data_IF_081453116377
#
_entry.id   IF_081453116377
#
_cell.length_a   1.000
_cell.length_b   1.000
_cell.length_c   1.000
_cell.angle_alpha   90.00
_cell.angle_beta   90.00
_cell.angle_gamma   90.00
#
_symmetry.space_group_name_H-M   'P 1'
#
loop_
_entity.id
_entity.type
_entity.pdbx_description
1 polymer ?
#
# COMPACT_ATOMS: atom_id res chain seq x y z
N UNK A 1 20.15 -2.39 -5.74
CA UNK A 1 19.65 -2.45 -6.63
C UNK A 1 18.48 -1.63 -6.65
N UNK A 2 17.48 -1.41 -7.53
CA UNK A 2 16.46 -0.91 -7.16
C UNK A 2 15.68 -1.58 -8.34
N UNK A 3 14.11 -1.07 -8.43
CA UNK A 3 13.47 -2.22 -9.43
C UNK A 3 13.60 -0.90 -10.92
N UNK A 4 12.62 -1.59 -12.08
CA UNK A 4 12.59 -0.47 -12.73
C UNK A 4 11.04 0.24 -12.53
N UNK A 5 10.42 -0.14 -11.81
CA UNK A 5 9.18 0.52 -11.48
C UNK A 5 9.47 2.13 -11.04
N UNK A 6 8.71 3.08 -10.97
CA UNK A 6 8.79 4.67 -10.53
C UNK A 6 7.98 4.58 -9.15
N UNK A 7 7.43 4.04 -8.24
CA UNK A 7 6.58 4.06 -6.91
C UNK A 7 7.64 4.17 -6.05
N UNK A 8 6.76 4.76 -5.27
CA UNK A 8 7.38 4.96 -3.25
C UNK A 8 8.36 6.03 -3.25
N UNK A 9 9.44 6.06 -2.88
CA UNK A 9 10.56 6.98 -2.38
C UNK A 9 11.68 6.82 -3.20
N UNK A 10 12.10 7.14 -4.21
CA UNK A 10 12.96 7.00 -4.95
C UNK A 10 14.59 7.44 -5.24
N UNK A 11 14.80 8.23 -4.50
CA UNK A 11 15.86 9.33 -3.59
C UNK A 11 17.57 8.78 -3.89
N UNK A 12 17.28 7.26 -3.67
CA UNK A 12 18.37 6.67 -3.52
C UNK A 12 18.47 5.77 -4.98
N UNK A 13 17.89 5.59 -5.97
CA UNK A 13 17.57 5.18 -7.35
C UNK A 13 18.60 5.58 -8.20
N UNK A 14 19.72 5.31 -7.98
CA UNK A 14 20.99 6.11 -8.28
C UNK A 14 22.03 4.75 -8.91
N UNK A 15 21.63 3.86 -8.33
CA UNK A 15 22.44 2.54 -8.90
C UNK A 15 22.55 2.56 -10.51
N UNK A 16 23.90 2.28 -10.96
CA UNK A 16 24.11 2.70 -12.19
C UNK A 16 25.43 0.83 -12.44
N UNK A 17 25.32 -0.11 -12.05
CA UNK A 17 25.89 -1.23 -12.15
C UNK A 17 27.25 -1.77 -11.08
N UNK A 18 27.73 -0.81 -10.54
CA UNK A 18 28.64 -1.09 -9.69
C UNK A 18 28.32 -0.81 -7.87
N UNK A 19 29.24 -1.12 -7.09
CA UNK A 19 28.72 -1.08 -5.85
C UNK A 19 28.92 0.80 -5.22
N UNK A 20 27.22 1.00 -4.44
CA UNK A 20 27.70 2.44 -4.32
C UNK A 20 27.34 2.52 -2.37
N UNK A 21 28.01 3.32 -2.04
CA UNK A 21 27.67 3.98 -0.60
C UNK A 21 26.42 4.72 -0.72
N UNK A 22 25.73 4.60 0.50
CA UNK A 22 24.60 5.61 0.81
C UNK A 22 25.29 6.10 2.26
N UNK A 23 24.81 7.36 2.34
CA UNK A 23 24.50 7.68 3.95
C UNK A 23 23.14 8.16 4.19
N UNK A 24 22.11 7.86 4.70
CA UNK A 24 20.57 8.10 4.92
C UNK A 24 20.75 8.51 6.27
N UNK A 25 20.04 9.29 6.52
CA UNK A 25 19.54 10.10 7.92
C UNK A 25 18.09 9.41 8.25
N UNK A 26 18.59 8.96 9.63
CA UNK A 26 17.48 8.23 10.50
C UNK A 26 16.02 9.42 10.63
N UNK A 27 15.21 8.98 10.02
CA UNK A 27 14.09 9.84 10.35
C UNK A 27 13.92 10.78 8.83
N UNK A 28 14.04 10.31 8.01
CA UNK A 28 14.23 11.38 6.59
C UNK A 28 13.23 10.88 5.83
N UNK A 29 13.26 9.57 5.94
CA UNK A 29 11.91 8.66 5.02
C UNK A 29 10.43 8.06 5.82
N UNK A 30 11.53 7.45 7.24
CA UNK A 30 10.27 6.52 7.60
C UNK A 30 10.47 7.07 9.01
N UNK A 31 9.49 7.06 9.53
CA UNK A 31 9.33 7.72 10.69
C UNK A 31 8.66 6.80 12.05
N UNK A 32 8.78 6.98 13.73
CA UNK A 32 8.43 5.87 14.02
C UNK A 32 8.98 4.83 14.86
N UNK A 33 8.88 3.98 15.55
CA UNK A 33 9.42 3.11 16.56
C UNK A 33 9.31 1.82 15.82
N UNK A 34 11.02 1.34 15.58
CA UNK A 34 11.13 0.56 14.59
C UNK A 34 12.14 -0.75 15.58
N UNK A 35 12.26 -1.83 15.46
CA UNK A 35 13.07 -2.57 16.05
C UNK A 35 13.89 -3.49 15.40
N UNK A 36 14.10 -3.65 14.19
CA UNK A 36 14.26 -4.07 12.72
C UNK A 36 14.87 -3.13 12.01
N UNK A 37 15.90 -3.43 11.49
CA UNK A 37 16.36 -2.62 9.46
C UNK A 37 16.91 -4.62 8.81
N UNK A 38 15.80 -3.77 7.51
CA UNK A 38 15.59 -5.02 6.90
C UNK A 38 16.05 -4.87 5.26
N UNK A 39 17.33 -5.43 4.38
CA UNK A 39 17.13 -5.66 2.83
C UNK A 39 16.32 -6.43 2.55
N UNK A 40 16.07 -5.61 1.71
CA UNK A 40 15.07 -6.89 0.55
C UNK A 40 15.55 -6.82 -0.68
N UNK A 41 15.63 -7.63 -1.67
CA UNK A 41 15.76 -7.95 -2.29
C UNK A 41 14.86 -8.72 -3.36
N UNK A 42 14.32 -8.50 -4.13
CA UNK A 42 12.51 -8.46 -5.16
C UNK A 42 13.30 -9.58 -6.56
N UNK A 43 12.54 -10.56 -6.55
CA UNK A 43 12.67 -11.09 -7.67
C UNK A 43 11.65 -11.57 -8.59
N UNK A 44 10.86 -10.74 -9.45
CA UNK A 44 9.59 -10.69 -10.42
C UNK A 44 9.99 -11.73 -11.65
N UNK A 45 10.85 -12.29 -11.89
CA UNK A 45 11.28 -13.30 -12.77
C UNK A 45 12.68 -13.25 -13.55
N UNK A 46 13.05 -14.24 -14.56
CA UNK A 46 14.25 -14.73 -14.59
C UNK A 46 15.33 -15.45 -14.13
N UNK A 47 16.99 -15.09 -14.27
CA UNK A 47 17.67 -15.80 -13.38
C UNK A 47 18.45 -14.32 -13.04
N UNK A 48 19.47 -14.28 -11.78
CA UNK A 48 19.91 -13.44 -11.37
C UNK A 48 19.26 -11.96 -10.81
N UNK A 49 19.16 -12.57 -9.25
CA UNK A 49 19.00 -11.20 -8.43
C UNK A 49 20.12 -11.29 -7.12
N UNK A 50 21.48 -10.59 -7.36
CA UNK A 50 22.26 -10.96 -6.54
C UNK A 50 22.59 -9.20 -5.94
N UNK A 51 21.88 -9.43 -4.72
CA UNK A 51 22.14 -8.04 -3.54
C UNK A 51 23.26 -8.06 -3.23
N UNK A 52 24.78 -7.18 -3.22
CA UNK A 52 25.53 -7.56 -2.31
C UNK A 52 25.40 -6.31 -1.04
N UNK A 53 25.01 -6.47 -0.23
CA UNK A 53 25.27 -5.44 0.96
C UNK A 53 26.42 -5.81 1.91
N UNK A 54 27.39 -4.89 1.98
CA UNK A 54 28.80 -4.82 2.95
C UNK A 54 28.89 -3.40 3.76
N UNK A 55 29.86 -3.37 4.73
CA UNK A 55 30.05 -2.44 5.52
C UNK A 55 28.58 -1.81 5.96
N UNK A 56 28.05 -2.07 6.77
CA UNK A 56 26.48 -1.79 7.41
C UNK A 56 26.92 -1.19 8.47
N UNK A 57 26.75 0.42 8.51
CA UNK A 57 26.92 0.93 9.85
C UNK A 57 25.79 2.13 10.49
N UNK A 58 25.75 1.85 11.70
CA UNK A 58 24.49 2.43 12.06
C UNK A 58 25.59 3.48 13.41
N UNK A 59 25.16 4.67 13.23
CA UNK A 59 25.81 5.55 14.13
C UNK A 59 25.17 7.04 13.67
N UNK A 60 25.06 7.38 15.56
CA UNK A 60 24.86 8.84 15.55
C UNK A 60 26.34 9.84 14.91
N UNK A 61 25.83 10.68 13.74
CA UNK A 61 26.77 11.51 13.32
C UNK A 61 27.96 12.13 14.31
N UNK A 62 29.17 12.29 13.87
CA UNK A 62 30.33 13.14 14.77
C UNK A 62 30.51 12.46 16.31
N UNK A 63 31.68 11.83 16.51
CA UNK A 63 31.87 11.33 18.38
C UNK A 63 33.29 12.74 18.30
N UNK A 64 33.33 13.84 18.10
CA UNK A 64 34.09 15.00 18.52
C UNK A 64 33.64 15.50 20.38
N UNK A 65 34.22 15.18 21.17
CA UNK A 65 33.84 15.34 22.35
C UNK A 65 34.13 17.02 22.93
N UNK A 66 33.76 17.66 21.96
CA UNK A 66 33.59 19.29 22.31
C UNK A 66 32.65 20.31 21.72
N UNK A 67 31.48 19.90 22.39
CA UNK A 67 29.97 20.86 21.99
C UNK A 67 28.96 20.02 21.46
N UNK A 68 28.33 19.59 22.39
CA UNK A 68 26.58 19.37 21.61
C UNK A 68 26.44 20.34 20.63
N UNK A 69 27.05 20.15 19.27
CA UNK A 69 26.27 20.90 18.30
C UNK A 69 25.05 19.81 18.09
N UNK A 70 24.23 20.59 17.86
CA UNK A 70 22.55 19.89 18.11
C UNK A 70 22.90 19.80 15.96
N UNK A 71 23.16 18.34 15.64
CA UNK A 71 23.25 17.98 14.29
C UNK A 71 21.73 18.13 13.49
N UNK A 72 21.62 19.32 13.08
CA UNK A 72 20.43 19.41 12.19
C UNK A 72 20.94 18.85 11.10
N UNK A 73 20.70 17.70 10.62
CA UNK A 73 20.56 16.98 9.19
C UNK A 73 19.58 17.38 8.31
N UNK A 74 20.18 17.97 7.67
CA UNK A 74 18.95 17.95 6.54
C UNK A 74 18.35 17.05 5.92
N UNK A 75 16.58 18.00 6.77
CA UNK A 75 15.42 17.18 6.08
C UNK A 75 15.71 16.82 4.68
N UNK A 76 15.80 15.56 4.45
CA UNK A 76 16.18 15.20 3.09
C UNK A 76 14.63 14.84 2.32
N UNK A 77 13.84 15.77 1.61
CA UNK A 77 12.40 15.51 1.35
C UNK A 77 12.58 14.48 0.40
N UNK A 78 11.37 13.71 0.71
CA UNK A 78 11.07 12.24 -0.40
C UNK A 78 11.26 13.05 -2.03
N UNK A 79 11.66 12.25 -2.86
CA UNK A 79 11.39 12.16 -3.64
C UNK A 79 10.30 11.31 -4.13
N UNK A 80 9.04 11.59 -4.80
CA UNK A 80 8.29 10.13 -4.88
C UNK A 80 8.15 9.93 -6.59
N UNK A 81 7.78 8.59 -6.49
CA UNK A 81 7.57 7.93 -7.72
C UNK A 81 6.40 8.61 -8.30
N UNK A 82 6.68 8.77 -9.90
CA UNK A 82 5.39 8.93 -10.61
C UNK A 82 4.34 7.98 -10.89
N UNK A 83 4.73 6.63 -10.58
CA UNK A 83 3.65 5.47 -10.88
C UNK A 83 3.14 5.33 -9.54
N UNK A 84 1.29 5.27 -9.90
CA UNK A 84 0.06 5.53 -9.13
C UNK A 84 0.72 3.84 -8.50
N UNK A 85 0.83 3.93 -6.70
CA UNK A 85 0.43 2.43 -5.96
C UNK A 85 -1.41 2.73 -6.02
N UNK A 86 -1.70 1.88 -6.88
CA UNK A 86 -3.30 1.87 -6.71
C UNK A 86 -4.17 2.06 -5.84
N UNK A 87 -5.24 2.63 -5.77
CA UNK A 87 -6.00 2.81 -4.74
C UNK A 87 -7.20 1.80 -4.39
N UNK A 88 -7.07 0.44 -4.82
CA UNK A 88 -8.30 -0.65 -4.71
C UNK A 88 -7.51 -1.26 -3.72
N UNK A 89 -6.45 -1.29 -3.47
CA UNK A 89 -5.75 -2.26 -2.49
C UNK A 89 -6.54 -1.80 -1.01
N UNK A 90 -6.23 -0.13 -0.96
CA UNK A 90 -6.25 0.62 -0.19
C UNK A 90 -8.00 0.44 0.50
N UNK A 91 -8.76 -0.38 0.12
CA UNK A 91 -10.36 0.25 0.36
C UNK A 91 -10.72 -1.00 1.11
N UNK A 92 -11.62 -0.70 2.33
CA UNK A 92 -11.33 -1.79 3.16
C UNK A 92 -13.32 -2.23 3.29
N UNK A 93 -13.75 -2.67 3.83
CA UNK A 93 -15.27 -3.17 4.07
C UNK A 93 -15.17 -3.67 4.95
N UNK A 94 -16.28 -3.01 5.75
CA UNK A 94 -16.58 -3.69 7.32
C UNK A 94 -18.06 -3.40 7.77
N UNK A 95 -18.64 -4.34 8.67
CA UNK A 95 -18.01 -5.46 9.18
C UNK A 95 -18.26 -6.49 8.62
N UNK A 96 -17.23 -7.38 8.93
CA UNK A 96 -17.08 -8.71 8.13
C UNK A 96 -17.20 -9.49 9.64
N UNK A 97 -18.05 -10.80 10.09
CA UNK A 97 -19.43 -10.87 8.66
C UNK A 97 -19.95 -9.63 9.19
N UNK A 98 -21.11 -9.39 7.83
CA UNK A 98 -22.53 -8.74 7.78
C UNK A 98 -23.39 -9.28 8.58
N UNK A 99 -24.11 -8.07 9.70
CA UNK A 99 -25.65 -8.47 10.26
C UNK A 99 -26.58 -7.85 9.28
N UNK A 100 -26.67 -6.42 8.77
CA UNK A 100 -27.46 -5.59 8.16
C UNK A 100 -26.79 -4.44 7.66
N UNK A 101 -26.30 -3.87 7.61
CA UNK A 101 -25.52 -2.95 6.95
C UNK A 101 -23.63 -3.41 6.63
N UNK A 102 -23.25 -3.14 5.27
CA UNK A 102 -21.54 -2.80 5.59
C UNK A 102 -21.21 -1.82 4.59
N UNK A 103 -20.01 -1.09 5.28
CA UNK A 103 -19.79 0.04 4.39
C UNK A 103 -18.13 -0.39 3.43
N UNK A 104 -17.71 0.07 2.58
CA UNK A 104 -16.94 0.37 1.41
C UNK A 104 -16.59 1.43 2.01
N UNK A 105 -15.16 1.34 3.08
CA UNK A 105 -14.60 2.76 2.44
C UNK A 105 -12.90 3.44 1.90
N UNK A 106 -13.35 3.77 1.35
CA UNK A 106 -12.66 4.79 0.22
C UNK A 106 -11.84 5.93 0.60
N UNK A 107 -10.63 5.69 1.08
CA UNK A 107 -9.39 6.28 1.77
C UNK A 107 -8.90 7.52 0.83
N UNK A 108 -9.16 7.34 -0.25
CA UNK A 108 -8.14 7.98 -1.35
C UNK A 108 -8.82 8.63 -2.01
N UNK A 109 -9.19 9.87 -2.86
CA UNK A 109 -9.81 10.14 -4.12
C UNK A 109 -9.32 9.55 -5.34
N UNK A 110 -10.18 9.05 -6.34
CA UNK A 110 -9.75 8.74 -7.30
C UNK A 110 -10.08 9.76 -8.58
N UNK A 111 -9.30 9.89 -9.47
CA UNK A 111 -9.66 10.81 -11.09
C UNK A 111 -10.55 10.32 -11.47
N UNK A 112 -10.65 8.51 -11.91
CA UNK A 112 -11.39 7.43 -12.94
C UNK A 112 -12.51 7.23 -11.58
N UNK A 113 -13.83 6.69 -12.36
CA UNK A 113 -14.88 6.34 -11.62
C UNK A 113 -14.38 5.39 -11.13
N UNK A 114 -14.74 4.91 -9.80
CA UNK A 114 -14.65 3.48 -9.18
C UNK A 114 -15.86 2.61 -8.76
N UNK A 115 -15.77 1.68 -9.47
CA UNK A 115 -17.01 0.70 -9.32
C UNK A 115 -16.83 -0.53 -8.42
N UNK A 116 -17.80 -0.96 -7.38
CA UNK A 116 -18.13 -2.30 -6.64
C UNK A 116 -18.81 -2.89 -7.25
N UNK A 117 -18.60 -4.16 -7.44
CA UNK A 117 -19.62 -5.27 -7.94
C UNK A 117 -19.62 -6.37 -6.86
N UNK A 118 -21.09 -6.47 -6.23
CA UNK A 118 -20.97 -7.80 -5.67
C UNK A 118 -21.61 -8.86 -6.59
N UNK A 119 -20.75 -10.04 -6.64
CA UNK A 119 -21.29 -11.46 -6.56
C UNK A 119 -21.19 -12.70 -5.50
N UNK A 120 -22.22 -13.01 -6.22
CA UNK A 120 -22.54 -14.87 -5.44
C UNK A 120 -20.64 -15.23 -5.95
N UNK A 121 -20.95 -16.34 -4.74
CA UNK A 121 -19.78 -17.83 -4.79
C UNK A 121 -19.56 -18.47 -6.52
N UNK A 122 -21.27 -18.34 -7.03
CA UNK A 122 -21.02 -18.75 -8.29
C UNK A 122 -20.93 -17.76 -9.42
N UNK A 123 -20.49 -16.64 -9.21
CA UNK A 123 -20.76 -15.40 -10.59
C UNK A 123 -21.35 -14.92 -10.77
N UNK A 124 -22.70 -14.65 -9.80
CA UNK A 124 -23.79 -14.11 -10.17
C UNK A 124 -23.68 -12.92 -10.01
N UNK A 125 -23.76 -11.69 -10.77
CA UNK A 125 -23.59 -10.52 -10.33
C UNK A 125 -25.02 -9.90 -8.99
N UNK A 126 -24.91 -9.31 -7.94
CA UNK A 126 -25.97 -8.75 -7.61
C UNK A 126 -26.39 -7.47 -7.47
N UNK A 127 -25.17 -6.68 -7.44
CA UNK A 127 -25.46 -5.04 -7.84
C UNK A 127 -23.81 -4.91 -8.49
N UNK A 128 -24.46 -3.69 -9.01
CA UNK A 128 -22.91 -3.08 -9.87
C UNK A 128 -23.24 -1.35 -9.58
N UNK A 129 -22.63 -0.88 -8.52
CA UNK A 129 -22.48 0.71 -8.07
C UNK A 129 -21.38 1.47 -7.95
N UNK A 130 -21.52 2.93 -8.42
CA UNK A 130 -20.32 3.95 -8.28
C UNK A 130 -19.87 3.95 -6.72
N UNK A 131 -18.18 3.96 -6.43
CA UNK A 131 -18.31 4.75 -4.88
C UNK A 131 -18.00 5.93 -5.12
N UNK A 132 -18.55 6.48 -3.64
CA UNK A 132 -17.62 8.11 -3.82
C UNK A 132 -17.00 7.60 -3.04
N UNK A 133 -15.95 8.69 -2.81
CA UNK A 133 -14.92 8.94 -1.63
C UNK A 133 -15.37 8.94 -0.38
N UNK A 134 -15.10 8.35 0.39
CA UNK A 134 -15.39 8.34 1.69
C UNK A 134 -16.14 6.75 2.38
N UNK A 135 -17.55 7.31 3.06
CA UNK A 135 -17.88 5.86 3.08
C UNK A 135 -19.17 5.59 2.84
N UNK A 136 -19.25 4.72 1.81
CA UNK A 136 -19.78 4.14 1.11
C UNK A 136 -20.86 2.85 2.00
N UNK A 137 -22.35 2.85 2.56
CA UNK A 137 -22.91 2.01 2.91
C UNK A 137 -24.23 1.34 2.45
N UNK A 138 -23.86 0.06 2.47
CA UNK A 138 -24.90 -0.69 1.37
C UNK A 138 -26.05 -1.61 2.78
N UNK A 139 -27.46 -2.01 2.19
CA UNK A 139 -28.12 -2.40 3.43
C UNK A 139 -28.02 -3.64 2.40
N UNK A 140 -28.20 -5.19 3.55
CA UNK A 140 -27.80 -6.45 2.90
C UNK A 140 -29.54 -6.51 2.60
N UNK A 141 -30.40 -6.62 3.59
CA UNK A 141 -31.63 -6.60 3.34
C UNK A 141 -32.33 -5.68 2.19
N UNK A 142 -32.03 -4.54 1.67
CA UNK A 142 -32.11 -3.72 0.83
C UNK A 142 -32.25 -5.10 -0.68
N UNK A 143 -30.84 -5.11 -0.54
CA UNK A 143 -30.18 -5.80 -1.62
C UNK A 143 -30.40 -7.45 -1.57
N UNK A 144 -31.61 -7.83 -0.46
CA UNK A 144 -32.21 -9.26 -0.48
C UNK A 144 -30.88 -10.44 -0.42
N UNK A 145 -30.16 -10.16 0.43
CA UNK A 145 -29.00 -10.83 0.60
C UNK A 145 -29.34 -12.06 1.65
N UNK A 146 -28.69 -13.38 1.28
CA UNK A 146 -29.03 -14.48 2.60
C UNK A 146 -27.81 -14.21 3.01
N UNK A 147 -27.99 -15.13 4.31
CA UNK A 147 -26.31 -15.23 4.90
C UNK A 147 -25.57 -16.35 4.08
N UNK A 148 -24.02 -16.19 3.99
CA UNK A 148 -23.57 -17.21 2.98
C UNK A 148 -22.00 -16.12 2.92
N UNK A 149 -21.37 -16.70 2.15
CA UNK A 149 -20.53 -15.90 0.97
C UNK A 149 -20.79 -15.29 -0.12
N UNK A 150 -20.06 -14.26 -0.12
CA UNK A 150 -19.67 -13.32 -1.66
C UNK A 150 -18.32 -12.96 -1.52
N UNK A 151 -18.08 -11.93 -3.09
CA UNK A 151 -17.25 -11.47 -3.46
C UNK A 151 -17.79 -10.21 -3.48
N UNK A 152 -16.94 -9.03 -3.45
CA UNK A 152 -17.15 -7.73 -3.86
C UNK A 152 -15.94 -7.59 -4.64
N UNK A 153 -15.91 -7.28 -6.10
CA UNK A 153 -14.93 -6.79 -7.01
C UNK A 153 -14.68 -5.28 -7.18
N UNK A 154 -14.16 -4.55 -7.37
CA UNK A 154 -13.62 -3.14 -7.07
C UNK A 154 -13.25 -2.91 -8.44
N UNK A 155 -13.20 -1.69 -9.19
CA UNK A 155 -12.98 -1.39 -10.40
C UNK A 155 -12.57 -0.19 -10.85
N UNK A 156 -11.44 0.57 -11.08
CA UNK A 156 -11.06 2.09 -11.70
C UNK A 156 -9.69 1.74 -12.76
N UNK A 157 -10.35 2.75 -13.68
CA UNK A 157 -9.42 2.71 -15.37
C UNK A 157 -8.58 3.33 -14.23
N UNK A 158 -7.26 2.06 -15.35
CA UNK A 158 -5.71 2.63 -14.95
C UNK A 158 -5.08 1.22 -13.64
N UNK A 159 -5.94 0.80 -13.10
CA UNK A 159 -5.83 -0.30 -11.88
C UNK A 159 -5.92 -1.83 -11.93
N UNK A 160 -5.63 -2.81 -11.52
CA UNK A 160 -5.83 -4.08 -11.47
C UNK A 160 -6.91 -4.43 -10.69
N UNK A 161 -8.06 -5.16 -10.80
CA UNK A 161 -9.13 -5.26 -10.21
C UNK A 161 -9.07 -6.05 -8.61
N UNK A 162 -9.55 -5.51 -8.10
CA UNK A 162 -9.17 -6.36 -6.22
C UNK A 162 -10.40 -6.66 -5.89
N UNK A 163 -10.83 -8.11 -5.52
CA UNK A 163 -11.46 -8.92 -5.48
C UNK A 163 -11.12 -9.12 -3.32
N UNK A 164 -12.36 -8.85 -2.72
CA UNK A 164 -12.81 -8.66 -1.12
C UNK A 164 -13.51 -9.58 -1.08
N UNK A 165 -13.10 -10.84 0.25
CA UNK A 165 -14.40 -11.68 0.30
C UNK A 165 -15.30 -11.02 1.70
N UNK A 166 -16.38 -11.00 1.25
CA UNK A 166 -18.29 -10.52 2.62
C UNK A 166 -18.34 -12.26 3.18
N UNK A 167 -18.77 -11.88 4.22
CA UNK A 167 -19.37 -13.12 4.69
C UNK A 167 -21.11 -12.46 5.33
N UNK A 168 -21.58 -12.82 4.90
CA UNK A 168 -23.07 -12.91 5.82
C UNK A 168 -23.53 -13.49 6.93
N UNK A 169 -23.86 -12.76 7.84
CA UNK A 169 -24.12 -13.72 9.16
C UNK A 169 -25.75 -13.81 9.32
N UNK A 170 -26.02 -14.51 10.05
CA UNK A 170 -27.68 -14.88 9.99
C UNK A 170 -28.38 -13.43 10.40
N UNK A 171 -29.12 -13.44 10.05
CA UNK A 171 -30.07 -11.60 10.38
C UNK A 171 -31.25 -11.74 10.88
#
# INVERSE_FOLDING_TARGET
MYGTQNYGITNYDTYAGSTKTYTIPVGNFYYGAMDRLVFINDNDGGTGNNSTISQVKIYEGVCDTSVAQKITFAITKPNLGSEEEGVLPYITISPNPVSNIFNIHVTQKTSNPLTATLYTINGRAIFKQPLSYGVNAFSSKKLQLSAGLYLITLETEGEETVTKKIVLGDI
#
